data_IF_418478408042
#
_entry.id   IF_418478408042
#
_cell.length_a   1.000
_cell.length_b   1.000
_cell.length_c   1.000
_cell.angle_alpha   90.00
_cell.angle_beta   90.00
_cell.angle_gamma   90.00
#
_symmetry.space_group_name_H-M   'P 1'
#
loop_
_entity.id
_entity.type
_entity.pdbx_description
1 polymer ?
#
# COMPACT_ATOMS: atom_id res chain seq x y z
N UNK A 1 -20.49 -0.42 -7.28
CA UNK A 1 -19.49 -0.15 -6.46
C UNK A 1 -19.61 -1.59 -4.96
N UNK A 2 -18.98 -2.19 -4.95
CA UNK A 2 -19.22 -2.93 -4.06
C UNK A 2 -17.74 -2.64 -2.55
N UNK A 3 -18.19 -2.00 -2.21
CA UNK A 3 -17.03 -1.45 -0.71
C UNK A 3 -17.66 -2.30 0.27
N UNK A 4 -16.79 -2.91 1.19
CA UNK A 4 -17.55 -3.54 2.66
C UNK A 4 -16.30 -2.63 3.53
N UNK A 5 -16.70 -3.12 4.63
CA UNK A 5 -16.08 -2.36 5.72
C UNK A 5 -15.44 -4.27 6.54
N UNK A 6 -14.06 -3.89 6.60
CA UNK A 6 -13.30 -4.70 7.73
C UNK A 6 -13.60 -4.99 9.04
N UNK A 7 -13.75 -5.71 9.84
CA UNK A 7 -14.23 -5.52 11.18
C UNK A 7 -12.92 -6.80 11.61
N UNK A 8 -12.51 -7.03 13.06
CA UNK A 8 -11.18 -7.62 13.52
C UNK A 8 -11.71 -9.09 13.76
N UNK A 9 -12.78 -9.53 13.51
CA UNK A 9 -12.99 -10.70 13.15
C UNK A 9 -13.53 -11.40 11.56
N UNK A 10 -13.65 -10.10 10.82
CA UNK A 10 -13.47 -10.64 9.09
C UNK A 10 -12.34 -11.70 8.99
N UNK A 11 -12.88 -12.45 7.78
CA UNK A 11 -12.25 -13.48 7.45
C UNK A 11 -11.80 -13.17 5.99
N UNK A 12 -10.90 -13.65 5.63
CA UNK A 12 -10.27 -13.58 4.29
C UNK A 12 -11.25 -14.74 3.19
N UNK A 13 -12.04 -14.17 1.82
CA UNK A 13 -12.63 -14.86 1.06
C UNK A 13 -11.10 -15.79 0.16
N UNK A 14 -12.07 -16.95 -0.29
CA UNK A 14 -11.26 -17.40 -1.27
C UNK A 14 -11.22 -16.72 -2.33
N UNK A 15 -10.34 -15.32 -2.78
CA UNK A 15 -9.84 -14.45 -4.00
C UNK A 15 -8.77 -14.45 -3.76
N UNK A 16 -8.21 -13.19 -5.22
CA UNK A 16 -6.85 -12.44 -4.92
C UNK A 16 -6.96 -11.04 -4.26
N UNK A 17 -6.07 -10.83 -3.29
CA UNK A 17 -6.32 -9.64 -2.80
C UNK A 17 -4.97 -8.69 -3.32
N UNK A 18 -5.39 -7.49 -3.62
CA UNK A 18 -3.88 -6.65 -3.99
C UNK A 18 -4.62 -5.28 -2.15
N UNK A 19 -2.82 -5.27 -2.00
CA UNK A 19 -2.84 -4.51 -0.69
C UNK A 19 -2.44 -2.97 -1.00
N UNK A 20 -3.05 -2.06 -0.89
CA UNK A 20 -2.69 -0.48 -1.70
C UNK A 20 -1.05 -0.64 -0.41
N UNK A 21 -0.32 0.38 -1.24
CA UNK A 21 0.91 0.85 -0.10
C UNK A 21 0.49 1.09 0.50
N UNK A 22 -0.05 1.85 1.17
CA UNK A 22 -0.88 2.65 2.37
C UNK A 22 -1.02 1.65 3.78
N UNK A 23 -1.57 0.60 2.91
CA UNK A 23 -1.23 -0.83 3.56
C UNK A 23 -0.32 -1.71 4.23
N UNK A 24 0.62 -1.75 3.21
CA UNK A 24 2.19 -2.15 3.45
C UNK A 24 2.89 -1.83 4.37
N UNK A 25 2.74 -0.41 4.68
CA UNK A 25 3.66 0.41 5.30
C UNK A 25 3.56 -0.23 6.99
N UNK A 26 2.03 -0.20 7.40
CA UNK A 26 2.10 -0.71 8.31
C UNK A 26 2.33 -2.08 9.00
N UNK A 27 2.36 -2.46 7.71
CA UNK A 27 2.30 -4.44 7.83
C UNK A 27 4.25 -4.93 8.32
N UNK A 28 4.72 -3.99 7.53
CA UNK A 28 6.25 -3.76 7.98
C UNK A 28 6.16 -2.93 8.85
N UNK A 29 5.74 -2.63 9.97
CA UNK A 29 5.54 -1.69 10.92
C UNK A 29 5.87 -0.44 11.18
N UNK A 30 5.53 -0.13 10.03
CA UNK A 30 5.25 1.70 9.82
C UNK A 30 4.34 2.43 10.35
N UNK A 31 3.99 3.09 11.44
CA UNK A 31 2.56 3.95 11.72
C UNK A 31 1.91 2.98 12.50
N UNK A 32 2.06 2.52 13.87
CA UNK A 32 1.30 1.87 14.74
C UNK A 32 0.02 1.72 14.91
N UNK A 33 -0.50 3.23 14.70
CA UNK A 33 -2.03 3.56 15.13
C UNK A 33 -2.96 3.08 13.52
N UNK A 34 -2.37 3.32 12.38
CA UNK A 34 -3.50 2.25 11.56
C UNK A 34 -3.16 0.87 11.76
N UNK A 35 -2.51 0.58 12.11
CA UNK A 35 -1.67 -0.81 11.90
C UNK A 35 -1.89 -2.63 12.31
N UNK A 36 -2.60 -2.21 13.54
CA UNK A 36 -2.86 -3.73 13.74
C UNK A 36 -4.17 -4.52 12.99
N UNK A 37 -5.36 -4.11 12.94
CA UNK A 37 -6.25 -4.55 12.34
C UNK A 37 -6.02 -5.31 11.01
N UNK A 38 -4.93 -3.79 9.80
CA UNK A 38 -4.70 -4.80 8.72
C UNK A 38 -3.10 -5.93 9.04
N UNK A 39 -2.41 -5.39 9.82
CA UNK A 39 -1.80 -7.03 10.09
C UNK A 39 -2.10 -8.02 10.46
N UNK A 40 -3.72 -7.89 11.32
CA UNK A 40 -4.21 -9.37 11.45
C UNK A 40 -4.93 -9.73 10.27
N UNK A 41 -5.60 -8.37 9.64
CA UNK A 41 -5.87 -9.26 8.63
C UNK A 41 -5.37 -9.77 7.22
N UNK A 42 -4.03 -9.58 7.22
CA UNK A 42 -2.86 -9.85 6.46
C UNK A 42 -2.38 -11.28 7.02
N UNK A 43 -2.45 -11.53 8.19
CA UNK A 43 -1.69 -12.95 8.92
C UNK A 43 -2.79 -13.75 8.70
N UNK A 44 -4.26 -13.42 8.21
CA UNK A 44 -5.26 -14.18 8.17
C UNK A 44 -5.09 -14.84 6.83
N UNK A 45 -4.68 -13.86 6.08
CA UNK A 45 -4.86 -14.24 4.76
C UNK A 45 -3.42 -15.35 3.85
N UNK A 46 -2.56 -14.79 5.07
CA UNK A 46 -1.56 -15.87 4.72
C UNK A 46 -1.70 -17.27 5.20
N UNK A 47 -2.66 -17.06 6.18
CA UNK A 47 -2.66 -18.59 6.82
C UNK A 47 -4.00 -19.80 5.81
N UNK A 48 -4.49 -19.16 4.82
CA UNK A 48 -5.17 -19.37 4.11
C UNK A 48 -4.70 -20.12 2.98
N UNK A 49 -5.31 -21.44 2.27
CA UNK A 49 -4.06 -21.93 1.55
C UNK A 49 -5.06 -21.41 -0.43
N UNK A 50 -6.14 -20.66 -0.12
CA UNK A 50 -6.56 -20.26 -1.47
C UNK A 50 -6.40 -19.05 -1.70
N UNK A 51 -6.12 -18.29 -0.68
CA UNK A 51 -6.10 -16.46 -1.22
C UNK A 51 -4.65 -16.42 -1.05
N UNK A 52 -4.46 -15.36 -2.26
CA UNK A 52 -3.23 -14.74 -2.47
C UNK A 52 -3.04 -13.74 -2.56
N UNK A 53 -1.71 -12.90 -2.44
CA UNK A 53 -1.69 -11.27 -2.36
C UNK A 53 -1.07 -11.21 -3.72
N UNK A 54 -1.36 -10.24 -4.52
CA UNK A 54 -1.26 -9.59 -5.33
C UNK A 54 -0.37 -8.61 -5.02
N UNK A 55 1.12 -8.39 -5.71
CA UNK A 55 1.43 -7.31 -5.75
C UNK A 55 2.73 -6.85 -7.18
N UNK A 56 1.90 -5.37 -7.44
CA UNK A 56 2.56 -5.48 -8.50
C UNK A 56 4.07 -4.27 -8.69
N UNK A 57 5.18 -4.54 -9.55
CA UNK A 57 6.19 -3.68 -9.75
C UNK A 57 6.17 -2.15 -8.88
N UNK A 58 5.13 -1.55 -9.68
CA UNK A 58 5.41 -0.55 -9.62
C UNK A 58 4.47 -0.40 -7.74
N UNK A 59 4.08 -0.88 -6.94
CA UNK A 59 3.67 -0.95 -5.49
C UNK A 59 4.68 -1.29 -5.41
N UNK A 60 5.72 -2.02 -5.15
CA UNK A 60 6.68 -3.02 -4.57
C UNK A 60 7.83 -1.86 -4.70
N UNK A 61 7.53 -0.82 -5.94
CA UNK A 61 8.91 0.53 -5.77
C UNK A 61 8.79 1.42 -4.78
N UNK A 62 7.14 1.63 -5.02
CA UNK A 62 7.06 2.76 -3.65
C UNK A 62 6.84 2.31 -2.28
N UNK A 63 6.75 0.85 -2.11
CA UNK A 63 6.86 0.40 -0.74
C UNK A 63 8.61 0.46 -0.33
N UNK A 64 9.49 -0.28 -0.95
CA UNK A 64 10.89 0.02 -1.08
C UNK A 64 11.56 1.45 -0.38
N UNK A 65 11.19 2.44 -1.82
CA UNK A 65 11.05 3.92 -1.48
C UNK A 65 10.46 4.70 -0.01
N UNK A 66 9.21 4.21 0.63
CA UNK A 66 8.62 5.03 1.52
C UNK A 66 9.40 4.12 2.92
N UNK A 67 9.57 3.02 3.02
CA UNK A 67 10.41 2.30 3.85
C UNK A 67 11.55 2.99 4.15
N UNK A 68 12.59 3.11 2.95
CA UNK A 68 13.81 3.58 2.86
C UNK A 68 13.95 5.26 3.09
N UNK A 69 12.89 5.89 2.88
CA UNK A 69 13.43 6.90 3.12
C UNK A 69 12.64 7.42 4.95
N UNK A 70 11.57 6.20 5.27
CA UNK A 70 11.10 6.19 6.50
C UNK A 70 12.49 6.09 8.07
N UNK A 71 13.31 5.13 7.51
CA UNK A 71 14.79 4.74 7.86
C UNK A 71 15.43 5.84 8.18
N UNK A 72 15.71 6.40 6.22
CA UNK A 72 16.76 7.68 6.77
C UNK A 72 16.20 8.75 7.28
N UNK A 73 14.76 9.04 7.75
CA UNK A 73 14.22 10.40 8.47
C UNK A 73 14.74 10.10 9.91
N UNK A 74 14.31 8.71 10.36
CA UNK A 74 14.90 8.48 11.58
C UNK A 74 16.35 8.76 11.87
N UNK A 75 17.04 8.18 10.87
CA UNK A 75 18.81 8.46 10.81
C UNK A 75 19.09 10.22 10.84
N UNK A 76 18.44 11.05 10.28
CA UNK A 76 18.77 12.11 10.02
C UNK A 76 17.94 12.99 10.95
N UNK A 77 16.85 12.31 11.90
CA UNK A 77 16.63 13.30 13.40
C UNK A 77 17.42 13.15 14.24
N UNK A 78 18.34 11.67 14.47
CA UNK A 78 18.97 11.41 15.26
C UNK A 78 20.33 11.97 15.26
N UNK A 79 21.00 12.12 14.06
CA UNK A 79 22.25 12.98 13.77
C UNK A 79 22.12 14.34 13.56
N UNK A 80 20.65 15.26 13.47
CA UNK A 80 20.83 16.23 13.39
C UNK A 80 19.78 17.27 14.35
N UNK A 81 18.74 16.40 15.68
CA UNK A 81 17.99 17.09 16.07
C UNK A 81 18.37 17.65 17.14
N UNK A 82 19.87 17.82 17.63
CA UNK A 82 20.55 18.36 18.71
C UNK A 82 21.16 19.30 17.98
N UNK A 83 21.75 19.50 17.12
CA UNK A 83 22.80 20.08 16.26
C UNK A 83 22.21 21.58 15.99
N UNK A 84 23.32 22.50 16.85
CA UNK A 84 23.25 24.11 16.14
C UNK A 84 23.92 24.04 15.23
N UNK A 85 23.59 25.09 13.86
CA UNK A 85 24.10 25.86 13.02
C UNK A 85 23.63 25.29 11.63
N UNK A 86 24.02 25.36 10.52
CA UNK A 86 23.96 24.74 9.30
C UNK A 86 23.48 23.47 9.32
N UNK A 87 22.11 23.08 9.08
CA UNK A 87 21.96 21.21 8.87
C UNK A 87 21.63 21.33 7.17
N UNK A 88 21.88 20.30 6.60
CA UNK A 88 21.24 19.68 5.27
C UNK A 88 19.95 19.70 5.44
N UNK A 89 19.20 20.23 4.17
CA UNK A 89 18.00 19.32 4.56
C UNK A 89 17.69 18.15 4.19
N UNK A 90 16.69 17.81 4.55
CA UNK A 90 16.80 15.76 4.01
C UNK A 90 16.37 15.85 3.31
N UNK A 91 15.93 16.00 2.10
CA UNK A 91 16.21 16.10 0.90
C UNK A 91 17.69 15.52 0.12
N UNK A 92 18.40 16.83 0.69
CA UNK A 92 19.89 16.53 0.17
C UNK A 92 20.67 15.28 1.27
N UNK A 93 20.86 15.34 2.30
CA UNK A 93 21.13 14.35 3.15
C UNK A 93 20.62 12.93 2.46
N UNK A 94 19.36 12.56 2.17
CA UNK A 94 18.96 11.48 1.49
C UNK A 94 19.69 11.03 0.81
N UNK A 95 19.42 12.08 -0.54
CA UNK A 95 20.24 11.56 -1.63
C UNK A 95 21.84 11.10 -1.37
N UNK A 96 22.31 12.43 -0.89
CA UNK A 96 23.92 12.33 -0.71
C UNK A 96 24.67 12.37 0.31
N UNK A 97 23.82 11.67 1.11
CA UNK A 97 24.57 10.68 2.32
C UNK A 97 24.05 9.57 2.42
N UNK A 98 22.40 9.58 2.37
CA UNK A 98 22.20 8.16 3.24
C UNK A 98 22.26 6.84 2.40
N UNK A 99 21.55 7.64 0.60
CA UNK A 99 21.59 6.28 -0.57
C UNK A 99 23.01 5.97 -0.49
N UNK A 100 24.14 6.61 -0.32
CA UNK A 100 25.33 5.87 -0.46
C UNK A 100 25.85 5.19 0.51
N UNK A 101 25.36 5.30 2.39
CA UNK A 101 25.64 4.68 3.36
C UNK A 101 24.97 2.88 2.88
N UNK A 102 26.22 2.55 3.92
CA UNK A 102 26.26 1.18 4.08
C UNK A 102 24.64 0.72 4.83
N UNK A 103 24.25 1.81 5.84
CA UNK A 103 23.14 1.70 6.39
C UNK A 103 21.91 1.66 5.75
N UNK A 104 21.85 2.24 4.17
CA UNK A 104 20.78 2.26 3.21
C UNK A 104 21.26 0.99 2.86
N UNK A 105 21.78 0.65 2.44
CA UNK A 105 22.20 -0.87 1.73
C UNK A 105 21.52 -2.62 2.60
N UNK A 106 21.85 -2.13 4.18
CA UNK A 106 21.47 -2.91 5.30
C UNK A 106 20.08 -2.71 4.99
N UNK A 107 19.34 -1.77 5.42
CA UNK A 107 17.98 -1.42 5.06
C UNK A 107 17.03 -1.96 3.86
N UNK A 108 17.73 -1.22 2.83
CA UNK A 108 17.19 -2.42 1.48
C UNK A 108 17.18 -3.67 1.65
N UNK A 109 18.50 -4.40 2.20
CA UNK A 109 18.57 -6.26 2.11
C UNK A 109 17.76 -6.84 3.51
N UNK A 110 17.25 -5.71 4.56
CA UNK A 110 16.14 -6.26 5.16
C UNK A 110 14.87 -6.25 4.74
N UNK A 111 14.47 -5.01 4.08
CA UNK A 111 13.19 -4.84 3.32
C UNK A 111 12.75 -5.92 2.51
N UNK A 112 13.98 -6.41 1.37
CA UNK A 112 14.05 -7.05 0.29
C UNK A 112 13.97 -8.78 1.62
N UNK A 113 14.50 -9.71 2.31
CA UNK A 113 14.39 -10.50 3.17
C UNK A 113 13.03 -10.68 3.55
N UNK A 114 12.40 -9.39 4.38
CA UNK A 114 10.87 -9.31 4.99
C UNK A 114 9.95 -9.80 3.85
N UNK A 115 9.97 -9.11 2.45
CA UNK A 115 9.16 -9.24 1.34
C UNK A 115 9.38 -10.79 1.25
N UNK A 116 10.59 -11.26 0.48
CA UNK A 116 10.97 -12.66 0.02
C UNK A 116 10.30 -13.98 0.77
N UNK A 117 10.32 -13.64 2.53
CA UNK A 117 9.16 -14.34 3.70
C UNK A 117 8.00 -14.40 3.31
N UNK A 118 7.10 -13.67 2.73
CA UNK A 118 5.85 -13.33 1.96
C UNK A 118 5.79 -13.95 0.88
N UNK A 119 6.34 -14.50 0.03
CA UNK A 119 6.68 -14.63 -1.52
C UNK A 119 5.51 -16.18 -1.88
N UNK A 120 5.38 -17.28 -0.56
CA UNK A 120 4.31 -18.24 -0.76
C UNK A 120 3.21 -17.57 -0.95
N UNK A 121 2.80 -16.74 -0.93
CA UNK A 121 1.61 -16.36 -0.37
C UNK A 121 1.10 -14.99 -1.35
N UNK A 122 2.58 -14.40 -1.99
CA UNK A 122 2.70 -13.34 -2.92
C UNK A 122 2.50 -13.57 -4.07
N UNK A 123 1.76 -13.25 -5.14
CA UNK A 123 2.24 -13.21 -6.39
C UNK A 123 2.49 -12.39 -7.46
N UNK A 124 3.70 -12.11 -7.53
CA UNK A 124 4.01 -10.70 -8.83
C UNK A 124 3.55 -10.60 -10.01
N UNK A 125 2.58 -9.78 -10.11
CA UNK A 125 1.85 -9.70 -10.89
C UNK A 125 1.56 -7.91 -11.86
N UNK A 126 2.07 -8.26 -12.84
CA UNK A 126 1.84 -6.83 -14.09
C UNK A 126 0.54 -7.30 -14.77
N UNK A 127 -0.18 -5.84 -15.38
CA UNK A 127 -1.10 -5.64 -16.34
C UNK A 127 -0.62 -6.30 -17.53
N UNK A 128 -1.40 -7.20 -18.03
CA UNK A 128 -1.48 -7.32 -19.45
C UNK A 128 -1.35 -6.75 -20.53
N UNK A 129 -2.73 -5.53 -20.50
CA UNK A 129 -2.80 -4.20 -21.27
C UNK A 129 -1.43 -3.38 -20.63
N UNK A 130 -0.91 -2.60 -21.31
CA UNK A 130 0.01 -1.40 -21.42
C UNK A 130 0.01 -0.71 -22.35
N UNK A 131 -1.09 -0.60 -22.56
CA UNK A 131 -1.20 0.57 -24.36
C UNK A 131 -1.60 2.01 -23.09
N UNK A 132 -1.37 3.12 -24.15
CA UNK A 132 -0.99 4.47 -23.44
C UNK A 132 -2.20 4.82 -22.73
N UNK A 133 -3.36 4.13 -23.72
CA UNK A 133 -4.89 4.92 -23.55
C UNK A 133 -5.07 4.35 -22.26
N UNK A 134 -4.97 3.14 -21.85
CA UNK A 134 -5.94 2.31 -20.91
C UNK A 134 -4.96 2.56 -19.53
N UNK A 135 -3.18 3.66 -19.62
CA UNK A 135 -2.60 3.68 -18.68
C UNK A 135 -3.31 5.46 -18.24
N UNK A 136 -3.34 6.25 -19.02
CA UNK A 136 -3.44 7.65 -19.05
C UNK A 136 -5.16 8.02 -18.94
N UNK A 137 -6.03 7.46 -19.08
CA UNK A 137 -7.22 7.68 -19.61
C UNK A 137 -7.90 7.68 -18.01
N UNK A 138 -8.22 8.24 -17.12
CA UNK A 138 -8.56 7.91 -15.86
C UNK A 138 -8.86 9.43 -15.37
N UNK A 139 -9.78 9.53 -14.38
CA UNK A 139 -9.78 10.84 -14.01
C UNK A 139 -8.63 11.04 -12.65
N UNK A 140 -7.68 11.76 -13.21
CA UNK A 140 -7.07 12.41 -12.28
C UNK A 140 -7.28 13.23 -11.19
N UNK A 141 -8.32 13.36 -11.00
CA UNK A 141 -9.20 14.42 -9.63
C UNK A 141 -9.42 13.77 -8.60
N UNK A 142 -9.26 12.17 -9.01
CA UNK A 142 -10.25 11.47 -7.91
C UNK A 142 -8.98 10.11 -7.65
N UNK A 143 -7.86 9.72 -8.35
CA UNK A 143 -6.89 9.11 -8.38
C UNK A 143 -5.87 9.26 -8.98
N UNK A 144 -4.88 9.24 -8.40
CA UNK A 144 -3.39 8.73 -8.92
C UNK A 144 -3.23 7.70 -10.04
N UNK A 145 -1.84 8.36 -10.56
CA UNK A 145 -1.57 7.20 -11.63
C UNK A 145 -1.35 5.72 -11.03
N UNK A 146 -0.58 5.82 -9.60
CA UNK A 146 -0.55 4.76 -9.31
C UNK A 146 -1.64 3.26 -8.47
N UNK A 147 -2.33 4.40 -8.25
CA UNK A 147 -4.19 3.91 -7.81
C UNK A 147 -4.71 3.20 -8.72
N UNK A 148 -4.46 4.15 -10.10
CA UNK A 148 -5.36 3.37 -11.30
C UNK A 148 -4.44 2.20 -12.04
N UNK A 149 -3.17 2.44 -11.48
CA UNK A 149 -2.32 1.28 -11.82
C UNK A 149 -2.85 0.10 -11.02
N UNK A 150 -3.24 -0.08 -9.63
CA UNK A 150 -3.43 -0.66 -8.67
C UNK A 150 -4.60 -1.26 -9.22
N UNK A 151 -5.42 -0.75 -9.59
CA UNK A 151 -7.16 -0.83 -9.67
C UNK A 151 -7.25 -1.92 -11.40
N UNK A 152 -6.35 -1.28 -12.27
CA UNK A 152 -6.20 -2.31 -13.42
C UNK A 152 -5.51 -3.60 -12.89
N UNK A 153 -4.81 -3.45 -12.50
CA UNK A 153 -4.26 -5.17 -11.94
C UNK A 153 -5.32 -5.79 -11.14
N UNK A 154 -6.05 -4.82 -10.17
CA UNK A 154 -7.11 -5.43 -9.44
C UNK A 154 -8.35 -5.87 -10.58
N UNK A 155 -8.44 -5.23 -11.34
CA UNK A 155 -10.09 -5.78 -12.60
C UNK A 155 -9.39 -7.20 -12.73
N UNK A 156 -8.15 -6.81 -13.57
CA UNK A 156 -7.41 -8.08 -14.38
C UNK A 156 -7.53 -9.36 -13.85
N UNK A 157 -7.43 -9.24 -12.51
CA UNK A 157 -7.58 -10.57 -11.45
C UNK A 157 -8.92 -10.94 -10.56
N UNK A 158 -9.70 -10.20 -10.79
CA UNK A 158 -10.59 -10.08 -10.13
C UNK A 158 -10.67 -10.14 -8.26
N UNK A 159 -9.63 -9.04 -8.07
CA UNK A 159 -8.96 -8.80 -7.03
C UNK A 159 -9.73 -8.60 -6.00
N UNK A 160 -9.89 -8.12 -4.50
CA UNK A 160 -10.15 -7.42 -4.09
C UNK A 160 -8.74 -6.63 -3.21
N UNK A 161 -9.37 -5.13 -3.08
CA UNK A 161 -8.50 -4.20 -2.72
C UNK A 161 -8.38 -3.83 -1.71
N UNK A 162 -7.72 -3.84 -0.78
CA UNK A 162 -7.50 -3.81 0.41
C UNK A 162 -6.56 -2.30 0.68
N UNK A 163 -7.21 -1.15 1.19
CA UNK A 163 -7.09 -0.18 1.48
C UNK A 163 -7.76 0.83 2.25
N UNK A 164 -6.68 1.75 3.12
CA UNK A 164 -7.25 2.94 4.09
C UNK A 164 -7.72 4.22 3.52
N UNK A 165 -7.28 4.56 1.99
CA UNK A 165 -7.42 5.60 1.32
C UNK A 165 -8.87 5.60 0.70
N UNK A 166 -9.37 6.78 0.82
CA UNK A 166 -10.56 7.02 -0.05
C UNK A 166 -10.80 7.09 -1.33
N UNK A 167 -9.73 7.07 -2.14
CA UNK A 167 -9.34 7.48 -3.67
C UNK A 167 -10.03 6.46 -4.47
N UNK A 168 -9.91 4.84 -3.73
CA UNK A 168 -10.53 4.28 -4.32
C UNK A 168 -12.32 4.25 -4.18
N UNK A 169 -12.31 5.22 -3.79
CA UNK A 169 -13.97 5.45 -3.77
C UNK A 169 -14.62 5.41 -4.74
N UNK A 170 -15.58 4.78 -5.63
CA UNK A 170 -15.81 5.02 -7.24
C UNK A 170 -16.27 4.00 -8.15
N UNK A 171 -15.08 2.61 -7.09
CA UNK A 171 -14.79 1.88 -8.23
C UNK A 171 -16.16 0.82 -8.23
N UNK A 172 -16.42 1.03 -9.75
CA UNK A 172 -17.59 -0.22 -9.47
C UNK A 172 -17.39 -1.70 -9.92
N UNK A 173 -16.95 -1.68 -10.42
CA UNK A 173 -15.97 -3.57 -11.20
C UNK A 173 -15.46 -4.01 -9.99
N UNK A 174 -14.87 -3.56 -8.82
CA UNK A 174 -13.64 -4.01 -8.57
C UNK A 174 -14.09 -3.92 -7.07
N UNK A 175 -13.91 -4.91 -6.04
CA UNK A 175 -14.53 -5.01 -4.54
C UNK A 175 -13.15 -4.29 -3.76
N UNK A 176 -14.09 -3.37 -3.04
CA UNK A 176 -12.83 -2.77 -1.83
C UNK A 176 -12.99 -3.13 -0.35
N UNK A 177 -12.34 -3.74 0.32
CA UNK A 177 -12.32 -3.80 1.79
C UNK A 177 -11.32 -2.43 2.38
N UNK A 178 -11.79 -2.14 3.50
CA UNK A 178 -11.22 -1.32 4.34
C UNK A 178 -11.52 -1.32 5.96
N UNK A 179 -10.73 -0.84 6.54
CA UNK A 179 -10.88 -0.94 8.06
C UNK A 179 -11.69 0.57 8.58
N UNK A 180 -11.47 1.61 7.18
CA UNK A 180 -11.83 3.23 7.69
C UNK A 180 -13.53 3.27 7.11
N UNK A 181 -13.80 3.58 8.54
CA UNK A 181 -15.20 3.58 8.87
C UNK A 181 -15.60 4.89 7.96
N UNK A 182 -15.32 6.29 7.59
CA UNK A 182 -15.30 7.52 7.50
C UNK A 182 -15.34 7.03 5.91
N UNK A 183 -14.69 6.23 5.15
CA UNK A 183 -15.11 5.73 3.41
C UNK A 183 -15.78 4.89 3.52
N UNK A 184 -15.98 4.23 4.34
CA UNK A 184 -17.66 3.42 4.36
C UNK A 184 -18.44 4.09 4.90
N UNK A 185 -18.69 4.64 5.55
CA UNK A 185 -19.75 5.90 5.75
C UNK A 185 -20.43 6.59 4.23
N UNK A 186 -19.15 7.11 4.17
CA UNK A 186 -19.61 8.22 2.69
C UNK A 186 -20.09 7.38 1.44
N UNK A 187 -19.99 6.17 1.64
CA UNK A 187 -20.35 4.74 0.62
C UNK A 187 -21.71 4.59 0.87
N UNK A 188 -21.91 4.49 2.37
CA UNK A 188 -23.42 4.28 2.35
C UNK A 188 -24.46 4.89 2.42
N UNK A 189 -23.67 6.65 2.32
CA UNK A 189 -24.69 7.61 2.33
C UNK A 189 -24.77 8.06 1.11
N UNK A 190 -23.72 7.54 0.10
CA UNK A 190 -24.02 7.77 -1.62
C UNK A 190 -24.81 6.61 -2.02
N UNK A 191 -25.27 5.60 -1.50
CA UNK A 191 -25.99 4.89 -2.27
C UNK A 191 -27.87 4.82 -1.38
N UNK A 192 -27.95 5.88 -0.56
CA UNK A 192 -29.43 6.34 -0.25
C UNK A 192 -30.17 6.66 -1.16
N UNK A 193 -31.19 6.46 -0.96
CA UNK A 193 -31.73 6.96 -2.31
C UNK A 193 -32.19 8.65 -1.68
N UNK A 194 -32.01 9.64 -2.89
CA UNK A 194 -32.16 10.63 -1.99
C UNK A 194 -33.92 11.07 -1.87
N UNK A 195 -33.97 11.69 -1.02
CA UNK A 195 -35.73 12.06 -0.70
C UNK A 195 -36.10 13.07 -1.32
#
# INVERSE_FOLDING_TARGET
MKIFILHSDSSPKDCYYILDTNVWLPIFGLDEQASVHYKEFFDKILKTKQSRILLCPLQLSEILNRLLRFHAHKEYSKKYKSKTGSVPEFKNYYKEEYRKSDNFKKQYDIIIDDIEGYLSNVEIKDIAINDFDSLTKFDARKSDYNDHYIYLVAKEHNATIITHDSDFFGLNDVAVGTFNRKLYNRFKDSIKPTK
#
